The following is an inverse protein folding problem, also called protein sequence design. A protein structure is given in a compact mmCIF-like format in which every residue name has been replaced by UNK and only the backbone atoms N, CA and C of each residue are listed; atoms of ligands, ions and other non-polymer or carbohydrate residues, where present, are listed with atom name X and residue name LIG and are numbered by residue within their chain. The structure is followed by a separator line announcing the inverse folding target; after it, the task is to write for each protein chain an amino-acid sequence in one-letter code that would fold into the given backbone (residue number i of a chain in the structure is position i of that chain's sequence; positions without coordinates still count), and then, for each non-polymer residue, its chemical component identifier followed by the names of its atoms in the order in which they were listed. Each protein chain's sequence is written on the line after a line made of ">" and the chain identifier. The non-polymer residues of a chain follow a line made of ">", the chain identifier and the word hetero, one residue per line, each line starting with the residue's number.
data_IF_821659715691
#
_entry.id   IF_821659715691
#
_cell.length_a   1.000
_cell.length_b   1.000
_cell.length_c   1.000
_cell.angle_alpha   90.00
_cell.angle_beta   90.00
_cell.angle_gamma   90.00
#
_symmetry.space_group_name_H-M   'P 1'
#
loop_
_entity.id
_entity.type
_entity.pdbx_description
1 polymer ?
#
# COMPACT_ATOMS: atom_id res chain seq x y z
N UNK A 1 1.05 17.37 -6.74
CA UNK A 1 1.88 17.71 -5.82
C UNK A 1 1.80 16.64 -4.92
N UNK A 2 0.77 16.24 -4.44
CA UNK A 2 -0.28 15.58 -3.49
C UNK A 2 0.54 13.72 -3.19
N UNK A 3 0.74 12.94 -4.59
CA UNK A 3 1.19 12.21 -5.16
C UNK A 3 2.71 11.99 -4.39
N UNK A 4 3.69 13.24 -3.86
CA UNK A 4 4.55 13.40 -3.29
C UNK A 4 4.57 12.80 -2.28
N UNK A 5 5.25 11.23 -1.39
CA UNK A 5 5.39 10.87 -0.71
C UNK A 5 6.61 11.69 0.17
N UNK A 6 7.27 12.56 -0.43
CA UNK A 6 8.84 12.57 0.28
C UNK A 6 7.78 14.39 1.30
N UNK A 7 7.08 15.19 0.30
CA UNK A 7 6.92 16.52 1.08
C UNK A 7 5.39 16.29 1.84
N UNK A 8 4.56 14.64 1.56
CA UNK A 8 3.20 15.02 2.53
C UNK A 8 4.15 14.24 3.59
N UNK A 9 5.61 13.36 3.82
CA UNK A 9 6.23 13.10 5.14
C UNK A 9 6.70 14.35 5.43
N UNK A 10 6.85 14.74 5.78
CA UNK A 10 7.32 16.22 5.90
C UNK A 10 6.65 17.48 6.01
N UNK A 11 5.48 17.31 5.57
CA UNK A 11 4.15 18.19 6.11
C UNK A 11 3.33 17.45 7.42
N UNK A 12 3.31 16.51 7.34
CA UNK A 12 3.30 15.06 8.77
C UNK A 12 4.01 15.26 9.75
N UNK A 13 4.88 15.46 9.19
CA UNK A 13 6.18 15.68 10.75
C UNK A 13 6.66 16.94 10.92
N UNK A 14 6.61 17.87 10.04
CA UNK A 14 7.20 19.44 10.42
C UNK A 14 6.12 21.00 10.13
N UNK A 15 4.81 20.44 10.01
CA UNK A 15 3.95 21.52 9.84
C UNK A 15 3.41 21.65 11.33
N UNK A 16 3.26 21.38 12.36
CA UNK A 16 2.39 21.12 13.57
C UNK A 16 1.38 21.17 13.13
N UNK A 17 0.51 20.72 12.09
CA UNK A 17 -1.18 19.80 12.19
C UNK A 17 -1.22 19.03 12.69
N UNK A 18 -2.48 18.91 13.16
CA UNK A 18 -3.05 17.40 13.80
C UNK A 18 -3.16 16.45 12.69
N UNK A 19 -3.40 16.55 11.59
CA UNK A 19 -3.54 15.31 10.92
C UNK A 19 -3.61 16.25 9.29
N UNK A 20 -3.30 14.85 8.67
CA UNK A 20 -3.26 15.38 7.16
C UNK A 20 -4.46 14.42 6.36
N UNK A 21 -5.03 14.54 5.73
CA UNK A 21 -5.95 14.33 4.62
C UNK A 21 -5.29 13.88 3.40
N UNK A 22 -5.04 13.30 2.40
CA UNK A 22 -5.00 12.94 1.39
C UNK A 22 -5.94 11.51 0.45
N UNK A 23 -6.63 12.02 -0.73
CA UNK A 23 -7.70 10.91 -0.96
C UNK A 23 -6.50 10.22 -1.79
N UNK A 24 -7.30 8.77 -2.29
CA UNK A 24 -6.19 8.21 -2.74
C UNK A 24 -6.38 8.12 -4.46
N UNK A 25 -7.15 9.17 -4.96
CA UNK A 25 -6.72 9.69 -6.36
C UNK A 25 -6.95 11.48 -6.24
N UNK A 26 -5.73 11.56 -5.67
CA UNK A 26 -5.27 12.82 -5.98
C UNK A 26 -4.73 14.04 -7.05
N UNK A 27 -5.30 12.87 -8.19
CA UNK A 27 -4.81 13.39 -9.61
C UNK A 27 -5.89 13.59 -10.73
N UNK A 28 -5.79 14.28 -11.57
CA UNK A 28 -7.24 14.61 -12.77
C UNK A 28 -8.49 13.69 -12.82
N UNK A 29 -7.32 12.45 -12.95
CA UNK A 29 -8.65 11.10 -12.94
C UNK A 29 -9.42 11.16 -11.30
N UNK A 30 -8.99 11.87 -10.68
CA UNK A 30 -9.73 11.64 -9.25
C UNK A 30 -10.70 13.14 -9.03
N UNK A 31 -10.81 14.34 -10.40
CA UNK A 31 -11.56 15.10 -10.21
C UNK A 31 -13.49 14.42 -10.52
N UNK A 32 -13.70 13.45 -11.13
CA UNK A 32 -15.07 13.26 -11.62
C UNK A 32 -15.31 12.67 -10.00
N UNK A 33 -14.80 11.92 -9.61
CA UNK A 33 -15.00 11.95 -7.79
C UNK A 33 -15.33 12.70 -7.28
N UNK A 34 -14.39 13.74 -6.74
CA UNK A 34 -14.82 14.75 -6.52
C UNK A 34 -16.50 15.55 -6.93
N UNK A 35 -16.15 15.81 -7.77
CA UNK A 35 -17.45 16.44 -8.80
C UNK A 35 -18.96 15.43 -8.20
N UNK A 36 -18.91 14.43 -8.27
CA UNK A 36 -19.98 13.23 -8.07
C UNK A 36 -20.36 13.17 -6.54
N UNK A 37 -18.79 13.36 -5.62
CA UNK A 37 -18.95 13.73 -4.30
C UNK A 37 -19.77 15.17 -3.57
N UNK A 38 -19.47 15.84 -4.68
CA UNK A 38 -19.75 17.29 -4.06
C UNK A 38 -21.28 17.69 -4.83
N UNK A 39 -22.10 16.76 -5.73
CA UNK A 39 -23.28 16.97 -5.91
C UNK A 39 -24.16 15.79 -5.00
N UNK A 40 -23.21 14.43 -4.22
CA UNK A 40 -24.16 14.24 -3.32
C UNK A 40 -24.38 15.10 -2.04
N UNK A 41 -23.42 15.63 -1.68
CA UNK A 41 -23.58 16.50 -0.85
C UNK A 41 -24.20 17.69 -0.72
N UNK A 42 -24.41 18.57 -2.09
CA UNK A 42 -25.52 18.76 -2.40
C UNK A 42 -27.08 18.56 -1.98
N UNK A 43 -27.18 17.60 -2.28
CA UNK A 43 -28.60 16.48 -2.23
C UNK A 43 -28.81 16.13 -1.00
N UNK A 44 -27.43 15.23 -0.35
CA UNK A 44 -28.13 14.33 0.96
C UNK A 44 -27.42 15.72 2.31
N UNK A 45 -26.89 16.48 1.95
CA UNK A 45 -26.11 17.03 3.21
C UNK A 45 -24.89 16.25 3.90
N UNK A 46 -24.49 15.20 3.43
CA UNK A 46 -23.38 14.50 3.64
C UNK A 46 -22.27 14.30 2.56
N UNK A 47 -21.16 13.92 3.05
CA UNK A 47 -20.21 13.41 2.13
C UNK A 47 -20.41 12.09 2.29
N UNK A 48 -20.37 11.39 0.75
CA UNK A 48 -20.39 10.03 0.56
C UNK A 48 -19.12 9.18 0.99
N UNK A 49 -19.25 7.90 1.62
CA UNK A 49 -17.92 7.41 2.00
C UNK A 49 -16.79 7.19 1.16
N UNK A 50 -15.73 7.36 1.28
CA UNK A 50 -14.75 7.60 -0.29
C UNK A 50 -13.97 6.00 0.40
N UNK A 51 -14.33 5.18 -1.13
CA UNK A 51 -13.05 4.34 -1.30
C UNK A 51 -12.43 3.99 -2.78
N UNK A 52 -11.31 3.52 -2.31
CA UNK A 52 -10.76 3.52 -3.93
C UNK A 52 -11.23 2.48 -4.59
N UNK A 53 -12.02 1.55 -4.14
CA UNK A 53 -11.90 0.34 -4.86
C UNK A 53 -13.53 0.45 -5.79
N UNK A 54 -13.73 1.33 -7.10
CA UNK A 54 -14.15 1.91 -7.35
C UNK A 54 -14.86 0.81 -9.20
N UNK A 55 -13.42 0.15 -9.13
CA UNK A 55 -13.64 0.03 -10.91
C UNK A 55 -13.96 -1.98 -10.68
N UNK A 56 -13.72 -2.55 -11.35
CA UNK A 56 -14.44 -3.64 -12.38
C UNK A 56 -14.48 -4.93 -11.01
N UNK A 57 -15.46 -5.86 -10.99
CA UNK A 57 -14.85 -6.42 -9.66
C UNK A 57 -14.89 -7.88 -9.94
N UNK A 58 -13.93 -8.68 -9.84
CA UNK A 58 -13.50 -9.84 -9.72
C UNK A 58 -13.59 -10.99 -8.53
N UNK A 59 -13.74 -12.06 -8.88
CA UNK A 59 -14.15 -12.93 -7.86
C UNK A 59 -13.61 -12.73 -6.51
N UNK A 60 -13.21 -12.65 -5.45
CA UNK A 60 -12.72 -12.92 -4.01
C UNK A 60 -11.89 -14.15 -3.99
N UNK A 61 -10.40 -14.45 -3.65
CA UNK A 61 -10.06 -15.31 -3.61
C UNK A 61 -9.49 -16.00 -2.08
N UNK A 62 -10.57 -16.08 -1.82
CA UNK A 62 -10.27 -16.69 -0.29
C UNK A 62 -10.05 -18.21 -0.02
N UNK A 63 -10.49 -18.88 -1.08
CA UNK A 63 -10.27 -20.21 -0.77
C UNK A 63 -8.87 -20.78 -1.03
N UNK A 64 -8.30 -19.46 -1.60
CA UNK A 64 -6.89 -19.70 -2.42
C UNK A 64 -5.49 -19.27 -1.37
N UNK A 65 -6.14 -18.81 0.04
CA UNK A 65 -5.23 -18.01 1.18
C UNK A 65 -3.81 -18.34 1.50
N UNK A 66 -3.78 -19.81 1.74
CA UNK A 66 -2.76 -20.69 2.14
C UNK A 66 -1.81 -20.73 1.03
N UNK A 67 -2.45 -22.11 0.04
CA UNK A 67 -1.62 -21.22 -1.16
C UNK A 67 -0.62 -20.19 -1.81
N UNK A 68 -1.28 -19.19 -1.67
CA UNK A 68 -0.60 -18.32 -1.88
C UNK A 68 0.42 -17.65 -1.05
N UNK A 69 0.28 -17.98 0.18
CA UNK A 69 0.91 -17.13 1.74
C UNK A 69 2.29 -18.81 1.62
N UNK A 70 2.11 -19.59 1.17
CA UNK A 70 3.04 -20.62 0.75
C UNK A 70 4.03 -20.40 -0.26
N UNK A 71 3.18 -20.48 -1.66
CA UNK A 71 3.89 -19.79 -2.80
C UNK A 71 5.23 -18.22 -3.12
N UNK A 72 4.09 -17.18 -1.85
CA UNK A 72 5.07 -16.15 -1.08
C UNK A 72 6.50 -16.60 -0.52
N UNK A 73 6.22 -17.68 0.78
CA UNK A 73 6.89 -18.17 1.30
C UNK A 73 8.16 -18.42 0.87
N UNK A 74 8.32 -19.67 -0.05
CA UNK A 74 9.10 -20.03 -1.63
C UNK A 74 9.66 -18.81 -2.04
N UNK A 75 9.47 -17.18 -2.40
CA UNK A 75 9.77 -16.49 -2.95
C UNK A 75 9.44 -16.75 -4.19
N UNK A 76 8.46 -17.07 -5.11
CA UNK A 76 7.79 -16.97 -5.67
C UNK A 76 7.18 -15.41 -6.25
N UNK A 77 7.01 -15.05 -7.46
CA UNK A 77 6.01 -13.98 -7.73
C UNK A 77 4.79 -14.08 -8.07
N UNK A 78 3.77 -13.14 -7.38
CA UNK A 78 2.43 -13.51 -8.04
C UNK A 78 1.55 -12.74 -7.95
N UNK A 79 0.93 -12.62 -9.24
CA UNK A 79 -0.20 -11.54 -9.75
C UNK A 79 -1.57 -11.76 -9.00
N UNK A 80 -1.58 -10.82 -8.18
CA UNK A 80 -3.19 -11.09 -7.43
C UNK A 80 -3.97 -10.01 -7.98
N UNK A 81 -5.14 -10.79 -8.54
CA UNK A 81 -6.45 -9.79 -8.97
C UNK A 81 -7.44 -10.42 -8.27
N UNK A 82 -8.01 -9.73 -7.15
CA UNK A 82 -9.48 -9.80 -6.42
C UNK A 82 -10.32 -8.70 -6.26
N UNK A 83 -11.77 -8.82 -5.92
CA UNK A 83 -12.28 -7.86 -5.82
C UNK A 83 -12.58 -6.86 -6.94
N UNK A 84 -13.21 -5.66 -6.28
CA UNK A 84 -12.97 -4.65 -7.09
C UNK A 84 -11.95 -3.89 -7.39
N UNK A 85 -11.68 -3.77 -8.25
CA UNK A 85 -10.11 -2.94 -8.65
C UNK A 85 -9.69 -1.37 -8.03
N UNK A 86 -8.67 -1.23 -7.86
CA UNK A 86 -8.90 0.35 -7.50
C UNK A 86 -8.84 1.27 -8.45
N UNK A 87 -9.16 2.23 -7.87
CA UNK A 87 -9.27 3.61 -8.75
C UNK A 87 -7.90 5.02 -8.07
N UNK A 88 -7.23 4.92 -9.06
CA UNK A 88 -5.96 6.18 -9.05
C UNK A 88 -4.69 5.33 -8.97
N UNK A 89 -3.61 5.98 -9.05
CA UNK A 89 -2.35 5.45 -9.43
C UNK A 89 -1.89 4.63 -8.62
N UNK A 90 -2.16 4.18 -7.74
CA UNK A 90 -1.44 2.92 -6.50
C UNK A 90 -2.45 2.04 -6.54
N UNK A 91 -1.78 0.95 -6.68
CA UNK A 91 -1.93 -0.46 -6.60
C UNK A 91 -2.00 -0.92 -4.98
N UNK A 92 -3.38 -1.08 -4.43
CA UNK A 92 -3.42 -1.21 -3.31
C UNK A 92 -4.14 -3.17 -2.55
N UNK A 93 -3.53 -3.64 -3.60
CA UNK A 93 -4.06 -5.03 -3.09
C UNK A 93 -4.93 -5.75 -3.76
N UNK A 94 -5.90 -5.46 -4.93
CA UNK A 94 -6.74 -5.81 -5.34
C UNK A 94 -6.11 -6.55 -6.57
N UNK A 95 -5.21 -5.53 -7.46
CA UNK A 95 -4.58 -5.48 -8.59
C UNK A 95 -3.13 -5.64 -8.30
N UNK A 96 -2.26 -6.50 -8.07
CA UNK A 96 -1.23 -6.34 -7.35
C UNK A 96 -0.18 -7.33 -7.88
N UNK A 97 1.04 -6.93 -7.94
CA UNK A 97 2.12 -7.99 -8.05
C UNK A 97 2.87 -8.14 -6.60
N UNK A 98 2.77 -9.17 -6.07
CA UNK A 98 3.39 -9.15 -4.76
C UNK A 98 4.17 -10.34 -4.58
N UNK A 99 5.32 -9.85 -3.94
CA UNK A 99 6.80 -11.24 -3.56
C UNK A 99 7.18 -10.58 -2.41
N UNK A 100 8.38 -11.45 -1.65
CA UNK A 100 8.79 -10.98 -0.77
C UNK A 100 9.71 -9.48 -0.63
N UNK A 101 9.75 -9.11 0.30
CA UNK A 101 10.63 -7.93 0.45
C UNK A 101 12.32 -7.87 0.93
N UNK A 102 12.44 -9.13 1.29
CA UNK A 102 13.89 -9.28 1.96
C UNK A 102 15.31 -9.37 0.81
N UNK A 103 14.48 -9.19 -0.49
CA UNK A 103 15.54 -9.95 -1.58
C UNK A 103 15.55 -8.85 -2.82
N UNK A 104 16.43 -8.32 -2.56
CA UNK A 104 17.12 -6.68 -3.98
C UNK A 104 16.98 -7.90 -5.13
N UNK A 105 17.41 -9.26 -5.42
CA UNK A 105 17.24 -9.80 -7.00
C UNK A 105 15.59 -9.37 -7.43
N UNK A 106 15.35 -9.95 -6.21
CA UNK A 106 13.83 -10.28 -6.49
C UNK A 106 13.14 -8.72 -6.87
N UNK A 107 13.30 -7.52 -6.04
CA UNK A 107 13.37 -6.53 -6.40
C UNK A 107 13.62 -5.85 -7.98
N UNK A 108 14.48 -6.50 -8.68
CA UNK A 108 15.31 -6.28 -9.70
C UNK A 108 14.10 -7.22 -10.67
N UNK A 109 13.89 -8.19 -10.78
CA UNK A 109 12.87 -8.85 -11.20
C UNK A 109 11.39 -7.99 -11.43
N UNK A 110 11.53 -7.72 -10.28
CA UNK A 110 9.76 -7.37 -10.41
C UNK A 110 9.84 -5.95 -11.23
N UNK A 111 10.89 -5.01 -11.04
CA UNK A 111 11.23 -3.82 -11.28
C UNK A 111 10.99 -3.69 -13.37
N UNK A 112 12.51 -4.19 -13.42
CA UNK A 112 12.80 -4.04 -14.66
C UNK A 112 12.90 -5.49 -15.50
N UNK A 113 12.65 -6.45 -14.88
CA UNK A 113 11.85 -7.32 -16.24
C UNK A 113 10.10 -7.60 -16.05
N UNK A 114 9.49 -7.71 -15.04
CA UNK A 114 8.08 -7.66 -15.27
C UNK A 114 7.48 -6.30 -15.54
N UNK A 115 7.93 -5.45 -14.76
CA UNK A 115 7.19 -4.31 -15.03
C UNK A 115 7.70 -3.18 -16.16
N UNK A 116 8.87 -3.45 -16.61
CA UNK A 116 9.45 -2.65 -17.77
C UNK A 116 10.01 -1.19 -17.23
N UNK A 117 10.43 -0.57 -16.11
CA UNK A 117 10.86 0.47 -15.75
C UNK A 117 11.92 0.23 -14.91
N UNK A 118 12.30 1.92 -14.92
CA UNK A 118 13.70 2.26 -14.64
C UNK A 118 13.84 1.42 -12.91
N UNK A 119 14.92 1.39 -13.04
CA UNK A 119 15.81 0.09 -11.87
C UNK A 119 15.40 1.21 -10.20
N UNK A 120 15.22 2.44 -10.33
CA UNK A 120 15.06 3.47 -9.53
C UNK A 120 14.01 3.72 -8.47
N UNK A 121 12.62 3.02 -9.24
CA UNK A 121 11.33 3.60 -9.08
C UNK A 121 11.27 2.19 -7.83
N UNK A 122 10.77 2.81 -6.34
CA UNK A 122 10.65 1.99 -5.42
C UNK A 122 9.01 1.03 -5.52
N UNK A 123 9.51 0.43 -4.57
CA UNK A 123 8.58 -1.12 -4.50
C UNK A 123 7.90 -0.96 -2.97
N UNK A 124 6.62 -1.22 -3.10
CA UNK A 124 6.21 -0.63 -1.42
C UNK A 124 5.90 -2.09 -0.66
N UNK A 125 6.52 -1.94 0.32
CA UNK A 125 6.30 -2.71 1.39
C UNK A 125 4.43 -2.93 1.76
N UNK A 126 4.21 -4.63 1.72
CA UNK A 126 2.35 -4.69 2.39
C UNK A 126 3.16 -4.92 3.75
N UNK A 127 2.45 -4.91 4.94
CA UNK A 127 2.62 -5.38 6.04
C UNK A 127 1.11 -4.85 6.90
N UNK A 128 0.71 -5.37 7.82
CA UNK A 128 -0.18 -5.43 8.88
C UNK A 128 0.42 -4.53 9.84
N UNK A 129 -1.04 -3.58 10.51
CA UNK A 129 -0.92 -2.61 11.41
C UNK A 129 0.25 -2.82 12.98
N UNK A 130 -0.07 -4.18 13.36
CA UNK A 130 1.05 -4.31 14.58
C UNK A 130 3.14 -4.51 13.48
N UNK A 131 2.93 -4.80 12.40
CA UNK A 131 4.30 -4.86 12.06
C UNK A 131 4.41 -4.14 11.68
N UNK A 132 3.91 -2.92 11.19
CA UNK A 132 4.36 -1.59 11.11
C UNK A 132 4.62 -0.21 12.45
N UNK A 133 4.22 -0.73 13.55
CA UNK A 133 4.39 -0.22 14.65
C UNK A 133 5.56 -0.63 15.08
N UNK A 134 6.04 -2.10 14.90
CA UNK A 134 7.21 -2.92 15.57
C UNK A 134 8.46 -1.87 14.83
N UNK A 135 7.93 -2.21 13.51
CA UNK A 135 9.25 -2.52 12.57
C UNK A 135 9.86 -0.42 11.95
N UNK A 136 9.13 -0.12 11.97
CA UNK A 136 8.59 1.69 11.45
C UNK A 136 9.04 2.48 12.58
N UNK A 137 9.60 3.69 12.91
CA UNK A 137 10.24 4.36 13.85
C UNK A 137 8.96 5.26 13.64
N UNK A 138 8.44 6.04 12.84
CA UNK A 138 7.96 7.28 12.81
C UNK A 138 6.40 7.09 12.42
N UNK A 139 5.80 4.96 12.46
CA UNK A 139 4.38 5.19 11.91
C UNK A 139 3.51 5.54 13.32
N UNK A 140 3.04 5.69 12.98
CA UNK A 140 1.29 6.45 14.47
C UNK A 140 0.46 4.77 13.76
N UNK A 141 -0.39 4.53 14.87
CA UNK A 141 -1.54 4.04 14.21
C UNK A 141 -2.81 4.61 13.84
N UNK A 142 -3.37 4.28 12.74
CA UNK A 142 -4.13 4.94 12.08
C UNK A 142 -3.82 6.27 11.47
N UNK A 143 -2.48 5.56 10.91
CA UNK A 143 -1.96 7.25 9.84
C UNK A 143 -2.58 6.26 8.32
N UNK A 144 -3.38 7.34 7.82
CA UNK A 144 -3.76 7.65 6.74
C UNK A 144 -3.25 7.66 5.32
N UNK A 145 -1.93 7.90 5.44
CA UNK A 145 -1.18 8.14 4.21
C UNK A 145 -0.38 7.00 4.55
N UNK A 146 -0.50 5.90 4.93
CA UNK A 146 0.18 4.84 5.17
C UNK A 146 -0.88 3.63 4.27
N UNK A 147 -2.49 3.89 4.57
CA UNK A 147 -3.56 3.20 3.68
C UNK A 147 -3.18 2.97 2.47
N UNK A 148 -2.56 4.23 1.65
CA UNK A 148 -2.56 4.79 0.36
C UNK A 148 -1.26 4.58 -0.31
N UNK A 149 -0.13 4.28 0.44
CA UNK A 149 0.78 4.77 -0.07
C UNK A 149 1.34 6.01 -0.24
N UNK A 150 1.11 7.02 0.70
CA UNK A 150 0.98 8.34 0.27
C UNK A 150 1.92 8.97 1.07
N UNK A 151 2.92 8.08 2.26
CA UNK A 151 3.81 8.71 2.89
C UNK A 151 4.94 7.64 3.15
N UNK A 152 6.41 8.42 3.18
CA UNK A 152 7.31 7.48 3.78
C UNK A 152 7.99 7.00 5.07
N UNK A 153 7.75 6.08 5.64
CA UNK A 153 8.52 5.64 7.06
C UNK A 153 9.98 5.23 7.08
N UNK A 154 10.63 5.55 8.31
CA UNK A 154 11.94 5.30 8.65
C UNK A 154 12.00 3.85 9.04
N UNK A 155 12.91 2.51 8.51
CA UNK A 155 12.39 1.08 9.11
C UNK A 155 13.65 1.48 10.12
N UNK A 156 13.59 0.64 11.52
CA UNK A 156 14.26 0.62 12.40
C UNK A 156 15.15 0.07 12.01
N UNK A 157 16.46 0.23 12.87
CA UNK A 157 17.79 -0.45 12.13
C UNK A 157 17.85 -1.65 11.96
N UNK A 158 17.74 -2.60 13.19
CA UNK A 158 17.48 -4.00 13.56
C UNK A 158 16.72 -4.76 12.03
N UNK A 159 15.96 -4.17 11.77
CA UNK A 159 15.09 -4.40 10.28
C UNK A 159 14.88 -4.33 9.09
N UNK A 160 16.46 -3.65 8.95
CA UNK A 160 16.89 -3.21 7.63
C UNK A 160 16.88 -4.12 6.60
N UNK A 161 17.74 -5.47 6.73
CA UNK A 161 17.86 -6.49 6.01
C UNK A 161 16.39 -7.21 5.70
N UNK A 162 15.39 -7.07 6.70
CA UNK A 162 14.10 -7.96 6.05
C UNK A 162 13.91 -6.64 4.67
N UNK A 163 13.95 -5.81 4.82
CA UNK A 163 13.12 -4.27 3.90
C UNK A 163 14.44 -4.70 2.60
N UNK A 164 15.53 -5.01 2.62
CA UNK A 164 16.55 -5.09 1.43
C UNK A 164 16.22 -4.74 0.30
N UNK A 165 14.87 -5.62 -0.11
CA UNK A 165 14.51 -5.66 -1.55
C UNK A 165 13.45 -4.28 -1.94
N UNK A 166 13.19 -3.55 -0.65
CA UNK A 166 11.85 -2.28 -0.91
C UNK A 166 12.86 -1.04 -0.04
N UNK A 167 13.44 -0.94 0.78
CA UNK A 167 13.64 0.43 1.91
C UNK A 167 15.00 1.10 0.67
N UNK A 168 14.77 2.54 0.55
CA UNK A 168 14.81 3.37 0.00
C UNK A 168 16.68 3.75 0.51
N UNK A 169 17.24 4.74 -0.24
CA UNK A 169 18.71 5.25 -0.05
C UNK A 169 19.17 5.70 0.96
N UNK A 170 17.59 6.10 1.26
CA UNK A 170 18.05 7.16 3.23
C UNK A 170 17.22 6.56 4.28
N UNK A 171 16.79 4.79 3.87
CA UNK A 171 16.40 4.19 4.69
C UNK A 171 14.98 4.25 5.43
N UNK A 172 14.04 5.00 4.35
CA UNK A 172 13.02 4.96 4.56
C UNK A 172 12.11 3.75 3.56
N UNK A 173 10.81 3.32 3.46
CA UNK A 173 9.86 2.71 3.04
C UNK A 173 8.88 3.68 3.00
N UNK A 174 7.81 3.23 1.58
CA UNK A 174 6.72 3.61 1.29
C UNK A 174 5.21 2.61 1.02
N UNK A 175 5.52 2.43 3.02
CA UNK A 175 4.63 1.49 3.26
C UNK A 175 3.15 1.37 2.46
N UNK A 176 2.05 0.06 2.38
CA UNK A 176 1.03 0.25 2.08
C UNK A 176 0.77 -0.33 3.43
N UNK A 177 0.09 -0.14 4.84
CA UNK A 177 -0.06 -1.17 6.23
C UNK A 177 -1.89 -1.40 5.90
N UNK A 178 -2.08 -2.15 6.14
CA UNK A 178 -3.01 -3.03 6.28
C UNK A 178 -3.83 -3.13 7.61
N UNK A 179 -5.01 -2.95 7.69
CA UNK A 179 -6.32 -3.33 8.66
C UNK A 179 -6.82 -4.22 8.81
N UNK A 180 -7.36 -4.98 9.56
CA UNK A 180 -7.86 -6.49 9.44
C UNK A 180 -9.36 -6.81 8.51
N UNK A 181 -9.82 -5.43 8.07
CA UNK A 181 -10.68 -5.21 7.25
C UNK A 181 -9.88 -5.71 5.35
N UNK A 182 -9.10 -5.59 5.22
CA UNK A 182 -8.66 -5.46 3.73
C UNK A 182 -8.43 -7.23 3.08
N UNK A 183 -9.64 -7.44 2.98
CA UNK A 183 -9.58 -8.65 2.79
C UNK A 183 -9.42 -8.94 1.21
N UNK A 184 -8.46 -9.91 0.19
CA UNK A 184 -7.39 -11.28 0.91
C UNK A 184 -6.37 -11.07 1.66
N UNK A 185 -5.47 -9.95 0.92
CA UNK A 185 -4.31 -9.72 0.87
C UNK A 185 -3.95 -9.82 2.90
N UNK A 186 -5.12 -9.41 3.74
CA UNK A 186 -4.40 -9.39 5.18
C UNK A 186 -4.58 -10.54 5.34
N UNK A 187 -5.47 -11.30 4.81
CA UNK A 187 -5.61 -12.68 5.34
C UNK A 187 -3.97 -13.59 4.78
N UNK A 188 -3.72 -13.34 3.54
CA UNK A 188 -2.17 -13.75 3.08
C UNK A 188 -1.52 -13.70 4.12
N UNK A 189 -1.38 -12.21 4.44
CA UNK A 189 0.16 -11.73 5.15
C UNK A 189 -0.29 -11.97 6.76
N UNK A 190 -1.30 -12.82 7.59
CA UNK A 190 -1.64 -13.19 8.72
C UNK A 190 -1.56 -14.67 9.08
N UNK A 191 -1.57 -15.41 7.78
CA UNK A 191 -0.85 -16.98 7.51
C UNK A 191 0.74 -17.28 6.83
N UNK A 192 1.40 -15.69 6.76
CA UNK A 192 2.68 -15.78 6.49
C UNK A 192 3.18 -15.63 8.02
N UNK A 193 3.13 -14.92 8.42
CA UNK A 193 3.26 -14.88 10.08
C UNK A 193 3.07 -15.63 10.52
N UNK A 194 1.86 -16.59 10.99
CA UNK A 194 2.02 -17.58 11.70
C UNK A 194 2.65 -19.05 10.99
N UNK A 195 2.73 -19.41 10.59
CA UNK A 195 3.31 -20.97 9.85
C UNK A 195 4.76 -20.73 8.86
N UNK A 196 5.12 -19.37 8.61
CA UNK A 196 6.38 -19.48 7.86
C UNK A 196 7.23 -17.91 8.40
#
# INVERSE_FOLDING_TARGET
>A
AALNIDANSRIRNESGFKSIFIPPCTSDSGLCLGAAAWSYFCENGEVPKQSPYLGPNEPTILDQVEDLAKELSERKVIGLVTGRSETGPRALGHRSIIARADNVDLRRTLSEYMKKREWYRPVAPVMLESVAETMLSDYAPGDRLAEYMLGTYHVREEYLDKFSGVVHANGTVRALVLKDNREPLFRILVELLEKY
#
